data_IF_235536076479
#
_entry.id   IF_235536076479
#
_cell.length_a   1.000
_cell.length_b   1.000
_cell.length_c   1.000
_cell.angle_alpha   90.00
_cell.angle_beta   90.00
_cell.angle_gamma   90.00
#
_symmetry.space_group_name_H-M   'P 1'
#
loop_
_entity.id
_entity.type
_entity.pdbx_description
1 polymer ?
#
# COMPACT_ATOMS: atom_id res chain seq x y z
N UNK A 1 2.05 12.94 -0.60
CA UNK A 1 1.22 11.90 -1.59
C UNK A 1 1.61 10.67 -1.53
N UNK A 2 0.78 10.00 -1.86
CA UNK A 2 0.57 8.46 -2.21
C UNK A 2 0.81 7.87 -3.72
N UNK A 3 1.92 6.78 -3.62
CA UNK A 3 1.89 6.18 -5.15
C UNK A 3 1.43 5.11 -4.91
N UNK A 4 0.34 4.51 -5.98
CA UNK A 4 -0.44 3.25 -6.76
C UNK A 4 0.04 2.75 -7.88
N UNK A 5 0.51 1.09 -7.87
CA UNK A 5 0.83 0.86 -8.68
C UNK A 5 0.37 -0.95 -9.19
N UNK A 6 0.60 -1.23 -9.66
CA UNK A 6 0.27 -2.71 -10.12
C UNK A 6 1.91 -3.42 -9.98
N UNK A 7 2.30 -4.07 -9.49
CA UNK A 7 3.73 -4.74 -9.46
C UNK A 7 3.30 -6.18 -10.10
N UNK A 8 4.81 -6.72 -10.62
CA UNK A 8 4.37 -7.99 -11.04
C UNK A 8 4.24 -8.92 -10.66
N UNK A 9 4.43 -9.20 -8.95
CA UNK A 9 4.66 -10.30 -8.48
C UNK A 9 3.31 -11.04 -8.26
N UNK A 10 3.73 -12.34 -8.18
CA UNK A 10 2.20 -13.34 -8.00
C UNK A 10 1.75 -12.89 -6.86
N UNK A 11 1.98 -12.41 -5.58
CA UNK A 11 1.42 -11.88 -4.53
C UNK A 11 1.00 -10.81 -5.21
N UNK A 12 1.07 -10.06 -6.11
CA UNK A 12 0.31 -8.82 -6.43
C UNK A 12 -0.89 -9.51 -7.48
N UNK A 13 -0.77 -10.61 -8.05
CA UNK A 13 -2.20 -11.06 -9.00
C UNK A 13 -2.89 -11.53 -8.15
N UNK A 14 -2.59 -12.01 -7.04
CA UNK A 14 -4.28 -12.62 -5.67
C UNK A 14 -4.32 -11.45 -5.11
N UNK A 15 -3.90 -10.23 -4.82
CA UNK A 15 -3.71 -9.32 -4.26
C UNK A 15 -5.14 -8.61 -5.36
N UNK A 16 -4.89 -8.46 -6.46
CA UNK A 16 -5.67 -7.91 -7.17
C UNK A 16 -7.09 -8.68 -7.36
N UNK A 17 -6.55 -9.68 -7.33
CA UNK A 17 -8.53 -10.62 -7.72
C UNK A 17 -8.69 -10.37 -6.29
N UNK A 18 -8.02 -10.50 -5.40
CA UNK A 18 -8.91 -10.55 -4.01
C UNK A 18 -9.77 -9.11 -3.75
N UNK A 19 -8.89 -8.03 -4.49
CA UNK A 19 -9.63 -6.88 -4.00
C UNK A 19 -10.69 -6.03 -4.85
N UNK A 20 -10.72 -6.85 -6.27
CA UNK A 20 -11.10 -6.08 -7.38
C UNK A 20 -10.70 -4.96 -7.67
N UNK A 21 -9.50 -4.78 -7.66
CA UNK A 21 -8.33 -3.08 -8.20
C UNK A 21 -7.06 -3.80 -8.64
N UNK A 22 -6.59 -2.91 -9.61
CA UNK A 22 -5.30 -3.23 -10.29
C UNK A 22 -4.07 -2.68 -9.52
N UNK A 23 -4.74 -1.85 -8.36
CA UNK A 23 -3.94 -1.63 -7.62
C UNK A 23 -3.14 -2.20 -6.82
N UNK A 24 -2.15 -2.78 -6.89
CA UNK A 24 -1.77 -3.91 -5.91
C UNK A 24 -0.43 -3.74 -4.67
N UNK A 25 -0.65 -2.58 -4.82
CA UNK A 25 1.06 -2.07 -4.00
C UNK A 25 1.14 -0.36 -4.19
N UNK A 26 1.67 0.15 -2.94
CA UNK A 26 1.81 1.67 -3.04
C UNK A 26 2.74 1.90 -2.07
N UNK A 27 3.19 3.29 -1.74
CA UNK A 27 4.26 4.13 -1.16
C UNK A 27 3.63 5.53 -0.71
N UNK A 28 4.04 6.00 0.50
CA UNK A 28 4.01 7.42 0.80
C UNK A 28 5.28 8.40 0.18
N UNK A 29 5.20 9.35 -0.53
CA UNK A 29 6.25 10.28 -1.28
C UNK A 29 6.29 11.25 -0.12
N UNK A 30 8.06 10.99 -0.11
CA UNK A 30 8.56 12.17 0.46
C UNK A 30 9.71 13.03 -0.05
N UNK A 31 9.48 14.59 -0.20
CA UNK A 31 11.36 14.63 -1.36
C UNK A 31 12.51 14.70 -0.10
N UNK A 32 12.97 14.27 -0.81
CA UNK A 32 14.05 14.08 0.43
C UNK A 32 15.21 14.75 -0.58
N UNK A 33 16.42 15.77 -0.21
CA UNK A 33 17.41 16.67 -0.70
C UNK A 33 16.76 16.77 -2.28
N UNK A 34 15.75 17.73 -2.58
CA UNK A 34 14.97 17.83 -3.96
C UNK A 34 14.72 16.91 -4.50
N UNK A 35 14.79 15.95 -3.97
CA UNK A 35 13.67 14.45 -5.54
C UNK A 35 12.97 13.28 -4.40
N UNK A 36 11.95 13.42 -5.35
CA UNK A 36 11.06 12.25 -4.83
C UNK A 36 11.70 10.95 -4.56
N UNK A 37 10.77 10.51 -3.08
CA UNK A 37 11.42 9.21 -2.41
C UNK A 37 10.19 8.40 -2.27
N UNK A 38 10.28 7.43 -2.36
CA UNK A 38 8.87 6.21 -1.78
C UNK A 38 9.64 5.86 -0.83
N UNK A 39 8.51 5.54 0.24
CA UNK A 39 8.79 5.26 0.88
C UNK A 39 7.64 3.67 1.04
N UNK A 40 8.16 2.28 1.35
CA UNK A 40 7.18 1.44 1.16
C UNK A 40 8.11 0.04 1.78
N UNK A 41 6.86 -0.87 1.57
CA UNK A 41 7.00 -1.98 2.51
C UNK A 41 7.11 -3.10 1.18
N UNK A 42 8.34 -3.67 0.87
CA UNK A 42 8.50 -4.64 0.02
C UNK A 42 9.03 -5.77 0.24
N UNK A 43 9.78 -5.98 1.30
CA UNK A 43 10.54 -7.01 2.23
C UNK A 43 11.97 -6.58 2.23
N UNK A 44 12.80 -5.48 2.84
CA UNK A 44 11.84 -4.71 4.13
C UNK A 44 11.37 -3.73 3.58
N UNK A 45 10.90 -2.43 4.64
CA UNK A 45 10.86 -1.45 4.54
C UNK A 45 11.81 -0.65 3.90
N UNK A 46 11.72 -0.24 3.33
CA UNK A 46 12.93 0.96 2.65
C UNK A 46 12.46 2.19 1.76
N UNK A 47 12.90 2.85 1.46
CA UNK A 47 13.32 4.48 0.66
C UNK A 47 13.69 4.01 -1.09
N UNK A 48 12.92 3.65 -1.72
CA UNK A 48 12.97 3.53 -3.03
C UNK A 48 12.82 5.04 -3.86
N UNK A 49 14.15 5.59 -4.64
CA UNK A 49 13.98 6.37 -5.25
C UNK A 49 13.18 6.33 -6.70
N UNK A 50 12.18 7.14 -7.09
CA UNK A 50 11.27 7.25 -7.66
C UNK A 50 11.63 6.61 -8.86
N UNK A 51 12.19 7.09 -9.43
CA UNK A 51 12.57 6.49 -10.97
C UNK A 51 12.55 4.51 -11.01
N UNK A 52 13.11 4.56 -9.73
CA UNK A 52 13.31 2.62 -9.51
C UNK A 52 11.77 1.94 -9.36
N UNK A 53 10.99 3.31 -8.63
CA UNK A 53 10.01 2.31 -8.17
C UNK A 53 9.00 2.50 -9.06
N UNK A 54 9.14 3.16 -10.55
CA UNK A 54 8.25 3.07 -11.59
C UNK A 54 8.70 2.05 -12.42
N UNK A 55 9.81 1.62 -12.35
CA UNK A 55 9.96 0.62 -13.24
C UNK A 55 9.31 -0.88 -12.74
N UNK A 56 9.16 -0.85 -10.89
CA UNK A 56 8.70 -1.62 -10.52
C UNK A 56 7.50 -2.21 -10.95
N UNK A 57 6.71 -1.44 -11.35
CA UNK A 57 5.25 -1.33 -11.98
C UNK A 57 5.15 -1.92 -13.31
N UNK A 58 3.91 -2.57 -13.53
CA UNK A 58 3.48 -3.11 -14.55
C UNK A 58 3.08 -2.04 -16.17
N UNK A 59 3.59 -2.36 -16.84
CA UNK A 59 3.98 -0.97 -18.00
C UNK A 59 3.90 0.97 -17.72
N UNK A 60 4.59 0.48 -16.35
CA UNK A 60 4.81 1.85 -15.80
C UNK A 60 4.10 2.78 -15.22
N UNK A 61 2.92 1.88 -15.12
CA UNK A 61 1.82 2.76 -14.65
C UNK A 61 1.69 2.63 -12.60
N UNK A 62 1.77 4.15 -12.98
CA UNK A 62 1.90 5.14 -11.28
C UNK A 62 0.41 5.93 -11.48
N UNK A 63 -0.32 5.88 -10.43
CA UNK A 63 -1.56 6.46 -9.88
C UNK A 63 -0.89 7.92 -8.61
N UNK A 64 -0.69 8.64 -8.56
CA UNK A 64 -0.51 9.83 -7.76
C UNK A 64 -1.97 9.99 -7.01
N UNK A 65 -1.91 10.19 -5.68
CA UNK A 65 -2.97 10.46 -5.15
C UNK A 65 -2.90 11.25 -3.74
N UNK A 66 -3.19 12.34 -3.59
CA UNK A 66 -2.81 13.90 -2.58
C UNK A 66 -4.34 13.91 -1.86
N UNK A 67 -4.15 13.98 -0.31
CA UNK A 67 -5.06 14.35 0.31
C UNK A 67 -5.57 15.86 -0.09
N UNK A 68 -7.09 15.80 0.06
CA UNK A 68 -7.60 16.91 -0.68
C UNK A 68 -7.54 18.31 0.38
N UNK A 69 -7.44 17.64 1.80
CA UNK A 69 -7.44 18.82 2.83
C UNK A 69 -5.91 19.04 3.27
N UNK A 70 -4.73 19.13 2.01
CA UNK A 70 -3.24 19.45 1.62
C UNK A 70 -2.87 20.31 2.98
N UNK A 71 -3.41 21.92 2.96
CA UNK A 71 -3.22 21.94 4.29
C UNK A 71 -2.62 21.54 5.36
N UNK A 72 -3.22 20.66 5.44
CA UNK A 72 -3.09 19.55 6.88
C UNK A 72 -1.82 18.91 6.94
N UNK A 73 -1.13 19.17 5.89
CA UNK A 73 0.35 18.61 5.58
C UNK A 73 0.96 19.80 6.22
N UNK A 74 1.25 20.33 6.93
CA UNK A 74 2.01 21.43 7.53
C UNK A 74 3.72 20.70 7.36
N UNK A 75 4.86 21.98 7.62
CA UNK A 75 5.91 21.36 7.53
C UNK A 75 6.53 20.15 8.87
N UNK A 76 5.67 20.89 10.08
CA UNK A 76 5.77 19.91 11.11
C UNK A 76 5.01 18.44 11.31
N UNK A 77 3.67 18.71 10.20
CA UNK A 77 3.14 17.42 10.16
C UNK A 77 3.98 16.47 9.50
N UNK A 78 4.46 17.20 8.31
CA UNK A 78 5.07 16.16 7.41
C UNK A 78 6.32 15.77 8.46
N UNK A 79 6.88 16.49 8.81
CA UNK A 79 8.41 15.69 9.66
C UNK A 79 7.90 14.48 10.97
N UNK A 80 6.63 14.65 11.22
CA UNK A 80 5.97 13.92 12.27
C UNK A 80 5.75 12.51 11.49
N UNK A 81 5.52 12.72 10.36
CA UNK A 81 5.23 11.40 9.41
C UNK A 81 6.40 10.94 9.35
N UNK A 82 7.40 11.59 8.92
CA UNK A 82 8.86 11.16 8.30
C UNK A 82 8.93 10.31 10.24
N UNK A 83 8.73 10.84 10.98
CA UNK A 83 9.36 10.36 11.98
C UNK A 83 8.72 9.26 12.26
N UNK A 84 7.64 9.15 12.11
CA UNK A 84 5.94 8.14 12.11
C UNK A 84 7.19 6.51 11.17
N UNK A 85 7.52 6.98 9.91
CA UNK A 85 8.02 5.94 9.32
C UNK A 85 9.44 5.73 9.45
N UNK A 86 10.17 5.78 9.91
CA UNK A 86 11.57 5.85 10.19
C UNK A 86 11.42 4.84 11.68
N UNK A 87 10.31 4.40 12.56
CA UNK A 87 10.47 3.86 13.15
C UNK A 87 9.94 1.75 12.71
N UNK A 88 9.55 2.00 11.63
CA UNK A 88 9.04 1.19 10.28
C UNK A 88 10.08 0.50 9.67
N UNK A 89 11.27 1.45 9.41
CA UNK A 89 12.28 0.92 8.14
C UNK A 89 13.04 0.00 8.59
N UNK A 90 13.19 -1.18 8.09
CA UNK A 90 13.86 -2.23 7.79
C UNK A 90 13.46 -3.30 8.61
N UNK A 91 12.32 -3.27 8.65
CA UNK A 91 11.07 -4.19 9.46
C UNK A 91 10.65 -4.96 8.16
N UNK A 92 10.80 -6.31 8.17
CA UNK A 92 10.15 -7.21 7.11
C UNK A 92 8.63 -7.42 6.37
N UNK A 93 8.85 -7.89 5.82
CA UNK A 93 7.27 -7.75 4.65
C UNK A 93 6.17 -8.85 5.20
N UNK A 94 5.35 -8.11 5.92
CA UNK A 94 4.15 -9.17 6.62
C UNK A 94 3.41 -9.97 5.20
N UNK A 95 3.64 -10.44 5.18
CA UNK A 95 3.11 -11.62 4.48
C UNK A 95 1.57 -12.38 4.45
N UNK A 96 1.33 -12.48 6.37
CA UNK A 96 0.46 -13.05 6.67
C UNK A 96 -0.54 -11.80 6.88
N UNK A 97 -0.30 -10.50 6.65
CA UNK A 97 -0.88 -9.07 6.85
C UNK A 97 -1.64 -9.24 8.16
N UNK A 98 -1.36 -9.73 8.99
CA UNK A 98 -1.17 -9.53 10.71
C UNK A 98 -1.15 -8.45 11.44
N UNK A 99 -2.16 -8.29 12.35
CA UNK A 99 -1.95 -7.15 13.13
C UNK A 99 -0.85 -6.87 14.03
N UNK A 100 0.56 -7.16 13.64
CA UNK A 100 1.66 -6.92 14.53
C UNK A 100 2.88 -6.29 14.37
N UNK A 101 3.77 -5.76 14.70
CA UNK A 101 4.18 -4.72 15.14
C UNK A 101 5.95 -5.02 14.72
N UNK A 102 6.16 -6.23 13.89
CA UNK A 102 7.91 -6.91 14.22
C UNK A 102 7.70 -6.66 12.44
N UNK A 103 6.01 -7.23 11.92
CA UNK A 103 6.46 -7.00 10.61
C UNK A 103 5.57 -5.93 10.35
N UNK A 104 5.46 -5.82 8.48
CA UNK A 104 4.49 -4.61 7.91
C UNK A 104 4.04 -4.91 6.83
N UNK A 105 3.20 -4.63 5.87
CA UNK A 105 2.97 -4.56 4.55
C UNK A 105 2.60 -3.44 4.37
N UNK A 106 2.46 -3.14 2.89
CA UNK A 106 2.62 -1.64 1.90
C UNK A 106 1.55 -0.47 2.14
N UNK A 107 0.14 -1.16 2.19
CA UNK A 107 -0.84 -0.21 2.81
C UNK A 107 -0.93 -0.23 4.43
N UNK A 108 -0.28 -1.02 5.03
CA UNK A 108 -0.20 -0.84 6.51
C UNK A 108 0.64 0.44 6.47
N UNK A 109 1.94 0.35 6.20
CA UNK A 109 2.71 1.33 6.17
C UNK A 109 2.53 2.56 5.49
N UNK A 110 1.59 2.72 4.64
CA UNK A 110 1.14 3.73 4.48
C UNK A 110 -0.20 4.70 5.46
N UNK A 111 -1.15 3.65 6.01
CA UNK A 111 -1.86 4.02 6.95
C UNK A 111 -1.52 4.51 8.37
N UNK A 112 -0.26 3.86 8.75
CA UNK A 112 0.39 4.09 9.89
C UNK A 112 1.26 5.33 10.10
N UNK A 113 1.86 5.97 8.95
CA UNK A 113 2.33 6.94 8.60
C UNK A 113 1.14 7.63 8.33
N UNK A 114 0.21 8.10 7.79
CA UNK A 114 -0.62 9.34 8.00
C UNK A 114 -1.45 9.29 9.21
N UNK A 115 -2.07 8.00 10.01
CA UNK A 115 -2.49 7.64 11.20
C UNK A 115 -1.48 8.64 12.51
N UNK A 116 -0.03 7.89 12.57
CA UNK A 116 0.74 8.25 13.73
C UNK A 116 1.57 9.45 13.75
N UNK A 117 1.91 10.56 12.19
CA UNK A 117 2.26 11.49 12.21
C UNK A 117 1.43 12.89 11.93
N UNK A 118 0.10 12.64 11.01
CA UNK A 118 -1.07 13.55 10.57
C UNK A 118 -2.33 13.27 11.32
N UNK A 119 -2.71 12.18 12.27
CA UNK A 119 -4.16 12.08 12.91
C UNK A 119 -4.62 12.12 12.07
N UNK A 120 -4.23 11.24 10.80
CA UNK A 120 -5.56 10.73 9.30
C UNK A 120 -5.44 9.69 9.30
N UNK A 121 -6.45 8.67 9.44
CA UNK A 121 -6.68 7.38 8.89
C UNK A 121 -7.32 7.72 7.22
N UNK A 122 -6.30 7.23 6.62
CA UNK A 122 -6.42 7.11 5.02
C UNK A 122 -7.02 5.34 4.82
N UNK A 123 -8.06 5.04 4.19
CA UNK A 123 -8.69 3.56 4.24
C UNK A 123 -9.43 2.90 4.93
N UNK A 124 -10.67 2.38 4.84
CA UNK A 124 -10.90 1.37 5.52
C UNK A 124 -10.17 -0.14 5.86
N UNK A 125 -10.05 -0.69 6.82
CA UNK A 125 -10.24 -1.89 7.23
C UNK A 125 -11.49 -2.76 6.97
N UNK A 126 -10.89 -3.92 6.62
CA UNK A 126 -12.26 -5.09 6.32
C UNK A 126 -11.86 -5.86 7.14
N UNK A 127 -12.56 -7.36 7.11
CA UNK A 127 -12.49 -8.22 7.53
C UNK A 127 -11.48 -9.22 6.40
N UNK A 128 -10.37 -10.09 7.11
CA UNK A 128 -10.02 -10.63 5.92
C UNK A 128 -10.53 -11.65 5.26
N UNK A 129 -11.48 -11.97 5.47
CA UNK A 129 -12.71 -13.45 5.42
C UNK A 129 -13.95 -12.20 4.54
N UNK A 130 -13.91 -11.26 4.44
CA UNK A 130 -14.77 -10.38 3.49
C UNK A 130 -13.75 -9.97 1.68
N UNK A 131 -12.73 -10.52 1.75
CA UNK A 131 -12.22 -10.35 0.58
C UNK A 131 -12.65 -11.39 -0.32
N UNK A 132 -12.77 -11.56 -1.94
CA UNK A 132 -12.79 -12.58 -2.43
C UNK A 132 -11.38 -13.29 -3.20
N UNK A 133 -11.76 -14.59 -2.26
CA UNK A 133 -10.54 -15.45 -2.33
C UNK A 133 -10.99 -16.52 -3.81
N UNK A 134 -12.08 -16.22 -4.32
CA UNK A 134 -12.61 -17.37 -5.60
C UNK A 134 -11.77 -17.38 -6.65
N UNK A 135 -11.15 -16.60 -7.29
CA UNK A 135 -9.62 -16.69 -8.28
C UNK A 135 -8.61 -17.54 -7.89
N UNK A 136 -8.03 -18.10 -8.47
CA UNK A 136 -7.22 -18.85 -8.80
C UNK A 136 -5.66 -18.44 -7.94
N UNK A 137 -4.94 -17.53 -8.23
CA UNK A 137 -4.03 -16.79 -7.61
C UNK A 137 -4.67 -16.77 -6.30
N UNK A 138 -5.66 -16.10 -5.65
CA UNK A 138 -5.93 -15.63 -4.21
C UNK A 138 -6.42 -16.79 -3.42
N UNK A 139 -6.47 -17.90 -4.00
CA UNK A 139 -6.96 -19.28 -3.72
C UNK A 139 -6.07 -20.23 -3.54
N UNK A 140 -5.26 -19.87 -3.96
CA UNK A 140 -3.34 -20.69 -3.50
C UNK A 140 -2.72 -19.97 -2.70
N UNK A 141 -2.67 -18.72 -3.10
CA UNK A 141 -2.06 -17.75 -1.79
C UNK A 141 -2.70 -18.42 -0.70
N UNK A 142 -4.00 -18.06 -0.32
CA UNK A 142 -4.36 -18.31 1.04
C UNK A 142 -4.82 -19.81 1.34
N UNK A 143 -4.21 -20.83 0.81
CA UNK A 143 -3.93 -22.39 1.27
C UNK A 143 -2.46 -22.15 1.43
N UNK A 144 -1.60 -21.93 0.47
CA UNK A 144 -0.14 -22.13 0.68
C UNK A 144 0.71 -21.30 2.09
N UNK A 145 -0.18 -20.45 2.54
CA UNK A 145 0.17 -19.10 3.19
C UNK A 145 -0.69 -19.35 4.85
N UNK A 146 -1.84 -20.33 4.29
CA UNK A 146 -2.37 -20.47 6.06
C UNK A 146 -3.29 -21.87 6.08
N UNK A 147 -3.05 -22.82 5.12
CA UNK A 147 -3.85 -23.76 4.92
C UNK A 147 -5.20 -24.01 5.64
N UNK A 148 -5.70 -24.56 6.31
CA UNK A 148 -7.25 -24.12 7.41
C UNK A 148 -7.11 -23.60 8.29
N UNK A 149 -6.21 -22.84 8.77
CA UNK A 149 -6.26 -21.94 9.72
C UNK A 149 -6.65 -20.17 9.12
N UNK A 150 -7.48 -20.23 8.58
CA UNK A 150 -7.28 -19.04 7.69
C UNK A 150 -8.12 -18.02 9.07
N UNK A 151 -7.40 -16.55 9.05
CA UNK A 151 -7.79 -15.58 10.03
C UNK A 151 -8.56 -14.82 9.71
N UNK A 152 -10.15 -15.27 9.43
CA UNK A 152 -11.36 -15.01 8.59
C UNK A 152 -11.56 -13.60 9.32
N UNK A 153 -11.44 -12.92 11.03
CA UNK A 153 -11.97 -12.20 11.72
C UNK A 153 -10.40 -10.96 11.70
N UNK A 154 -9.35 -11.27 11.19
CA UNK A 154 -8.37 -10.24 11.43
C UNK A 154 -8.49 -9.34 9.96
N UNK A 155 -8.39 -7.53 10.80
CA UNK A 155 -8.65 -6.44 10.45
C UNK A 155 -7.03 -6.23 8.83
N UNK A 156 -7.21 -6.19 7.89
CA UNK A 156 -6.43 -5.94 6.81
C UNK A 156 -7.31 -4.13 6.46
N UNK A 157 -5.89 -3.76 5.89
CA UNK A 157 -6.40 -2.69 4.62
C UNK A 157 -5.45 -3.01 3.27
N UNK A 158 -6.14 -2.59 2.76
CA UNK A 158 -5.52 -3.05 1.35
C UNK A 158 -5.03 -1.41 0.13
N UNK A 159 -4.24 -1.54 -0.41
CA UNK A 159 -4.22 -0.58 -1.68
C UNK A 159 -5.55 -0.32 -2.15
N UNK A 160 -6.45 -0.92 -2.59
CA UNK A 160 -7.83 -0.73 -3.01
C UNK A 160 -8.48 -0.06 -2.27
N UNK A 161 -8.50 -0.14 -0.86
CA UNK A 161 -9.17 0.40 0.34
C UNK A 161 -8.76 2.40 -0.02
N UNK A 162 -7.21 2.41 0.55
CA UNK A 162 -6.40 3.46 0.70
C UNK A 162 -6.91 4.06 -0.64
N UNK A 163 -6.47 3.39 -1.98
CA UNK A 163 -7.16 3.93 -3.07
C UNK A 163 -8.47 4.65 -3.39
N UNK A 164 -9.43 4.14 -2.78
CA UNK A 164 -10.94 4.58 -2.99
C UNK A 164 -11.32 5.46 -1.58
N UNK A 165 -10.41 5.81 -0.73
CA UNK A 165 -10.33 6.91 0.36
C UNK A 165 -11.44 8.02 -0.36
N UNK A 166 -12.05 8.58 0.38
CA UNK A 166 -12.76 9.46 0.50
C UNK A 166 -12.18 11.21 0.52
N UNK A 167 -11.29 10.70 1.30
CA UNK A 167 -9.85 12.11 2.05
C UNK A 167 -8.95 12.17 0.66
N UNK A 168 -8.70 11.30 -0.04
CA UNK A 168 -7.84 11.28 -1.13
C UNK A 168 -8.47 11.80 -2.64
N UNK A 169 -7.18 12.57 -3.59
CA UNK A 169 -8.30 12.94 -4.75
C UNK A 169 -6.62 12.80 -5.96
N UNK A 170 -7.14 11.75 -7.08
CA UNK A 170 -5.67 11.70 -8.29
C UNK A 170 -5.24 13.20 -8.91
N UNK A 171 -3.97 13.72 -8.23
CA UNK A 171 -3.43 14.03 -8.92
C UNK A 171 -2.47 14.13 -10.32
N UNK A 172 -2.35 12.78 -10.51
CA UNK A 172 -1.79 12.80 -11.60
C UNK A 172 -1.49 11.27 -11.95
N UNK A 173 -1.31 10.78 -12.75
CA UNK A 173 -1.67 9.04 -13.44
C UNK A 173 -0.69 9.13 -14.95
N UNK A 174 0.41 8.23 -14.58
CA UNK A 174 1.49 7.81 -15.99
C UNK A 174 1.40 6.29 -16.27
N UNK A 175 1.86 6.27 -17.92
CA UNK A 175 1.37 4.78 -18.29
C UNK A 175 -0.43 4.58 -18.41
N UNK A 176 -0.58 3.54 -19.14
CA UNK A 176 -2.09 2.90 -19.04
C UNK A 176 -2.51 1.93 -17.87
N UNK A 177 -3.67 2.23 -17.82
CA UNK A 177 -3.92 1.28 -16.38
C UNK A 177 -3.84 -0.35 -16.81
N UNK A 178 -3.36 -0.89 -15.93
CA UNK A 178 -3.47 -2.36 -16.52
C UNK A 178 -4.98 -2.68 -16.02
N UNK A 179 -5.16 -4.01 -16.84
CA UNK A 179 -6.36 -4.74 -17.02
C UNK A 179 -6.28 -5.76 -16.15
N UNK A 180 -7.20 -5.72 -15.48
CA UNK A 180 -7.83 -6.69 -13.93
C UNK A 180 -8.39 -7.94 -14.80
N UNK A 181 -7.48 -9.23 -15.14
CA UNK A 181 -7.75 -10.22 -15.75
C UNK A 181 -9.06 -10.92 -14.66
N UNK A 182 -10.04 -11.01 -15.01
CA UNK A 182 -11.55 -11.83 -13.99
C UNK A 182 -11.17 -12.99 -14.15
#
# INVERSE_FOLDING_TARGET
DIFFQHSGSMQCAAVAQATHSPYTHCGVVFIESGTPVVWEAVGPVMRTPYADWVEHGVDGHVVVKRLKRIELLTPGVVAAMKAAGERDMGKPYDIYFAPDTDRIYCSELVQRIYRSGAGIRIGEEQRFGDMDFSGAEASRMLKDRFGERFPADQPVVTPASLFRSALLVTVDSVGSAPTIMR
#
